data_IF_159818119070
#
_entry.id   IF_159818119070
#
_cell.length_a   1.000
_cell.length_b   1.000
_cell.length_c   1.000
_cell.angle_alpha   90.00
_cell.angle_beta   90.00
_cell.angle_gamma   90.00
#
_symmetry.space_group_name_H-M   'P 1'
#
loop_
_entity.id
_entity.type
_entity.pdbx_description
1 polymer ?
#
# COMPACT_ATOMS: atom_id res chain seq x y z
N UNK A 1 1.95 -0.63 -17.96
CA UNK A 1 1.15 -1.87 -17.53
C UNK A 1 -0.49 -1.38 -16.97
N UNK A 2 -1.48 -1.67 -17.14
CA UNK A 2 -2.55 -1.16 -16.36
C UNK A 2 -2.38 -2.09 -15.30
N UNK A 3 -2.43 -1.29 -13.89
CA UNK A 3 -2.43 -2.04 -12.59
C UNK A 3 -3.51 -2.49 -12.72
N UNK A 4 -4.68 -1.96 -12.97
CA UNK A 4 -6.47 -2.44 -12.29
C UNK A 4 -7.06 -3.39 -12.57
N UNK A 5 -6.15 -4.15 -13.78
CA UNK A 5 -5.99 -5.83 -14.62
C UNK A 5 -5.89 -6.57 -13.30
N UNK A 6 -5.25 -6.25 -12.17
CA UNK A 6 -4.41 -6.71 -11.31
C UNK A 6 -5.26 -6.46 -9.92
N UNK A 7 -6.02 -6.03 -9.82
CA UNK A 7 -6.87 -5.67 -8.43
C UNK A 7 -8.21 -6.10 -8.88
N UNK A 8 -8.66 -6.95 -7.81
CA UNK A 8 -9.69 -7.92 -8.27
C UNK A 8 -11.02 -7.25 -7.33
N UNK A 9 -12.37 -6.63 -7.73
CA UNK A 9 -13.14 -6.39 -7.05
C UNK A 9 -14.42 -7.30 -6.68
N UNK A 10 -14.67 -6.96 -5.34
CA UNK A 10 -15.38 -8.05 -4.88
C UNK A 10 -16.72 -6.97 -4.44
N UNK A 11 -18.16 -7.64 -4.87
CA UNK A 11 -19.35 -6.57 -4.59
C UNK A 11 -19.65 -7.04 -2.98
N UNK A 12 -20.65 -6.66 -2.72
CA UNK A 12 -21.22 -6.77 -1.37
C UNK A 12 -20.26 -7.32 -0.06
N UNK A 13 -18.90 -7.11 0.07
CA UNK A 13 -17.90 -6.92 1.23
C UNK A 13 -17.35 -6.23 2.03
N UNK A 14 -17.33 -6.11 2.86
CA UNK A 14 -17.86 -6.92 3.93
C UNK A 14 -19.38 -6.93 4.51
N UNK A 15 -19.93 -6.12 3.84
CA UNK A 15 -21.16 -5.71 3.71
C UNK A 15 -21.63 -5.53 2.30
N UNK A 16 -23.24 -5.87 2.34
CA UNK A 16 -24.19 -5.57 0.77
C UNK A 16 -23.92 -3.85 0.98
N UNK A 17 -23.72 -3.55 -0.58
CA UNK A 17 -23.78 -2.32 -0.67
C UNK A 17 -22.20 -1.91 -0.85
N UNK A 18 -21.31 -2.55 -0.27
CA UNK A 18 -19.90 -1.97 -0.22
C UNK A 18 -18.92 -2.63 -1.48
N UNK A 19 -18.60 -2.32 -2.04
CA UNK A 19 -17.24 -2.83 -3.29
C UNK A 19 -15.82 -2.68 -2.59
N UNK A 20 -15.39 -4.28 -2.67
CA UNK A 20 -13.94 -4.70 -2.04
C UNK A 20 -13.14 -4.31 -2.90
N UNK A 21 -12.12 -3.67 -2.90
CA UNK A 21 -10.78 -4.08 -3.90
C UNK A 21 -9.89 -4.80 -3.48
N UNK A 22 -9.89 -5.76 -3.94
CA UNK A 22 -8.86 -6.81 -3.90
C UNK A 22 -7.12 -6.27 -4.32
N UNK A 23 -6.41 -6.09 -3.49
CA UNK A 23 -4.69 -6.34 -4.02
C UNK A 23 -4.13 -7.15 -3.96
N UNK A 24 -4.77 -8.19 -3.35
CA UNK A 24 -3.61 -9.53 -3.23
C UNK A 24 -3.36 -9.98 -4.38
N UNK A 25 -4.42 -10.02 -5.24
CA UNK A 25 -3.73 -10.56 -7.20
C UNK A 25 -2.51 -9.32 -7.68
N UNK A 26 -2.59 -8.37 -7.00
CA UNK A 26 -1.25 -7.34 -7.33
C UNK A 26 -0.24 -7.80 -6.86
N UNK A 27 -0.23 -7.81 -5.46
CA UNK A 27 0.73 -8.19 -4.33
C UNK A 27 1.65 -9.85 -5.00
N UNK A 28 0.70 -10.32 -5.42
CA UNK A 28 1.42 -11.79 -5.79
C UNK A 28 2.05 -11.88 -7.13
N UNK A 29 1.71 -10.80 -7.75
CA UNK A 29 2.55 -10.64 -8.64
C UNK A 29 3.64 -9.80 -9.11
N UNK A 30 4.82 -10.77 -8.93
CA UNK A 30 6.13 -9.03 -9.09
C UNK A 30 5.96 -8.35 -9.97
N UNK A 31 5.64 -9.01 -11.35
CA UNK A 31 5.83 -8.02 -12.22
C UNK A 31 4.83 -6.50 -11.89
N UNK A 32 3.70 -7.12 -11.45
CA UNK A 32 2.97 -5.89 -11.19
C UNK A 32 3.19 -5.17 -9.85
N UNK A 33 3.61 -5.75 -8.94
CA UNK A 33 4.48 -4.92 -7.67
C UNK A 33 5.29 -4.57 -7.98
N UNK A 34 6.39 -4.90 -8.74
CA UNK A 34 7.53 -3.64 -8.77
C UNK A 34 7.14 -2.63 -9.46
N UNK A 35 5.95 -2.88 -10.57
CA UNK A 35 5.47 -1.93 -11.39
C UNK A 35 5.09 -0.74 -10.73
N UNK A 36 4.70 -1.13 -9.29
CA UNK A 36 3.23 0.04 -8.60
C UNK A 36 4.32 0.83 -7.58
N UNK A 37 5.54 -0.21 -7.02
CA UNK A 37 6.53 0.51 -6.54
C UNK A 37 7.23 1.26 -7.47
N UNK A 38 7.57 1.17 -8.56
CA UNK A 38 8.46 2.14 -9.26
C UNK A 38 7.92 3.33 -9.25
N UNK A 39 6.13 3.33 -9.39
CA UNK A 39 5.35 4.10 -9.78
C UNK A 39 5.65 5.36 -8.51
N UNK A 40 5.81 4.57 -7.39
CA UNK A 40 5.69 5.69 -6.31
C UNK A 40 6.82 6.39 -5.77
N UNK A 41 7.90 5.23 -6.52
CA UNK A 41 9.25 6.14 -6.47
C UNK A 41 9.17 7.32 -6.91
N UNK A 42 8.75 7.33 -8.28
CA UNK A 42 9.26 8.25 -9.56
C UNK A 42 7.77 9.15 -8.89
N UNK A 43 7.04 9.01 -8.11
CA UNK A 43 6.43 10.37 -7.89
C UNK A 43 7.01 11.08 -6.79
N UNK A 44 7.38 9.78 -6.03
CA UNK A 44 8.20 10.45 -4.69
C UNK A 44 8.87 11.66 -4.84
N UNK A 45 9.98 11.29 -5.89
CA UNK A 45 11.06 12.15 -6.31
C UNK A 45 10.62 13.97 -6.93
N UNK A 46 9.01 13.65 -6.97
CA UNK A 46 9.01 15.12 -7.12
C UNK A 46 8.43 16.06 -6.07
N UNK A 47 8.50 15.42 -5.10
CA UNK A 47 8.22 15.49 -3.60
C UNK A 47 9.46 15.62 -2.78
N UNK A 48 9.56 16.80 -1.37
CA UNK A 48 10.61 16.41 -0.34
C UNK A 48 9.92 15.94 0.68
N UNK A 49 10.29 14.92 0.87
CA UNK A 49 9.53 14.17 2.37
C UNK A 49 10.48 13.63 3.22
N UNK A 50 10.47 13.55 4.48
CA UNK A 50 11.64 12.93 5.67
C UNK A 50 10.93 11.48 6.00
N UNK A 51 9.61 11.64 5.61
CA UNK A 51 8.91 10.21 6.50
C UNK A 51 8.10 9.18 5.49
N UNK A 52 8.42 8.13 5.46
CA UNK A 52 6.69 7.59 4.87
C UNK A 52 6.01 6.90 6.25
N UNK A 53 5.00 6.79 5.67
CA UNK A 53 3.38 6.56 6.45
C UNK A 53 2.70 5.77 5.52
N UNK A 54 1.76 5.06 6.81
CA UNK A 54 0.91 4.17 6.00
C UNK A 54 -0.06 3.68 7.04
N UNK A 55 -1.47 3.37 6.71
CA UNK A 55 -2.35 3.31 7.90
C UNK A 55 -2.47 1.70 7.11
N UNK A 56 -2.72 0.78 8.66
CA UNK A 56 -2.89 -0.70 8.21
C UNK A 56 -3.97 -1.25 7.54
N UNK A 57 -3.83 -2.27 7.01
CA UNK A 57 -2.51 -2.98 7.06
C UNK A 57 -2.27 -3.09 5.66
N UNK A 58 -2.82 -3.14 4.52
CA UNK A 58 -2.13 -3.57 2.94
C UNK A 58 -1.43 -2.26 2.85
N UNK A 59 -1.70 -0.95 3.11
CA UNK A 59 -0.28 0.07 2.84
C UNK A 59 0.50 -0.30 3.23
N UNK A 60 0.77 -0.99 4.70
CA UNK A 60 2.00 -1.55 5.28
C UNK A 60 3.67 -2.18 3.80
N UNK A 61 2.80 -3.16 3.16
CA UNK A 61 2.75 -3.82 2.17
C UNK A 61 3.79 -2.55 1.05
N UNK A 62 3.30 -2.10 0.58
CA UNK A 62 3.85 -0.66 -0.07
C UNK A 62 4.79 0.23 0.88
N UNK A 63 4.58 0.64 1.76
CA UNK A 63 4.67 2.13 2.74
C UNK A 63 6.34 1.47 3.19
N UNK A 64 6.57 -0.42 3.55
CA UNK A 64 7.96 -0.79 4.04
C UNK A 64 9.03 -0.77 2.62
N UNK A 65 8.47 -1.29 1.38
CA UNK A 65 9.27 -1.29 0.52
C UNK A 65 9.63 -0.33 0.16
N UNK A 66 8.92 1.20 0.12
CA UNK A 66 9.18 2.43 0.13
C UNK A 66 9.88 3.33 1.07
N UNK A 67 9.79 2.87 2.37
CA UNK A 67 10.77 2.80 3.33
C UNK A 67 12.12 2.76 3.00
N UNK A 68 12.29 1.19 2.27
CA UNK A 68 13.74 0.41 2.30
C UNK A 68 14.29 1.14 1.16
N UNK A 69 13.41 1.32 -0.44
CA UNK A 69 14.07 2.42 -1.55
C UNK A 69 14.34 3.68 -1.01
N UNK A 70 13.74 3.95 -0.57
CA UNK A 70 14.36 5.45 -0.24
C UNK A 70 14.88 6.34 1.13
N UNK A 71 15.18 5.15 1.86
CA UNK A 71 16.19 5.06 3.23
C UNK A 71 15.11 5.86 3.75
N UNK A 72 14.18 6.47 3.97
CA UNK A 72 13.23 7.03 4.66
C UNK A 72 12.83 5.87 6.03
N UNK A 73 12.69 7.12 7.55
CA UNK A 73 11.92 6.05 8.35
C UNK A 73 10.37 6.11 8.47
N UNK A 74 9.79 4.51 8.63
CA UNK A 74 8.61 4.48 8.86
C UNK A 74 7.83 4.67 10.00
N UNK A 75 6.71 5.23 9.48
CA UNK A 75 5.78 5.16 10.96
C UNK A 75 4.33 4.63 10.66
N UNK A 76 3.86 3.75 11.46
CA UNK A 76 2.87 2.94 11.48
C UNK A 76 1.88 3.39 12.03
N UNK A 77 0.63 3.90 10.89
CA UNK A 77 -0.31 3.96 11.74
C UNK A 77 -1.39 3.21 12.14
N UNK A 78 -1.85 2.98 13.17
CA UNK A 78 -2.81 2.00 13.71
C UNK A 78 -4.30 2.54 14.08
N UNK A 79 -4.74 1.37 14.21
CA UNK A 79 -5.85 1.54 14.91
C UNK A 79 -5.62 1.76 16.44
N UNK A 80 -6.35 2.43 17.31
CA UNK A 80 -6.18 2.71 18.73
C UNK A 80 -5.70 1.13 19.40
N UNK A 81 -6.34 0.35 19.14
CA UNK A 81 -7.04 -1.01 19.59
C UNK A 81 -5.73 -1.63 19.37
N UNK A 82 -5.22 -1.27 18.13
CA UNK A 82 -4.07 -2.97 17.59
C UNK A 82 -2.68 -2.50 18.02
N UNK A 83 -2.38 -1.45 18.73
CA UNK A 83 -0.96 -0.70 19.22
C UNK A 83 -1.18 -1.24 20.84
N UNK A 84 0.23 -1.83 21.30
CA UNK A 84 0.30 -2.56 22.56
C UNK A 84 0.86 -0.96 23.34
N UNK A 85 0.64 -0.05 23.08
CA UNK A 85 1.63 1.10 23.21
C UNK A 85 1.81 2.69 22.66
N UNK A 86 1.51 3.55 22.37
CA UNK A 86 1.82 4.72 21.74
C UNK A 86 3.04 5.09 20.94
#
# INVERSE_FOLDING_TARGET
>A
MDLKKHIRSIPDYPKKGILFRDITTLIKNPTAFNYAIDKIIEISKKIEFNKVSAIESRGFVFASTVSYLTNKPLILLRKKDKLPAE
#
